data_IF_471160554841
#
_entry.id   IF_471160554841
#
_cell.length_a   1.000
_cell.length_b   1.000
_cell.length_c   1.000
_cell.angle_alpha   90.00
_cell.angle_beta   90.00
_cell.angle_gamma   90.00
#
_symmetry.space_group_name_H-M   'P 1'
#
loop_
_entity.id
_entity.type
_entity.pdbx_description
1 polymer ?
#
# COMPACT_ATOMS: atom_id res chain seq x y z
N UNK A 1 11.40 21.39 -28.93
CA UNK A 1 11.30 19.97 -28.82
C UNK A 1 10.28 19.79 -28.12
N UNK A 2 9.37 19.01 -28.96
CA UNK A 2 8.30 18.77 -28.34
C UNK A 2 8.70 17.28 -27.72
N UNK A 3 8.09 17.59 -26.06
CA UNK A 3 8.24 16.48 -25.62
C UNK A 3 6.30 15.55 -25.74
N UNK A 4 6.56 14.43 -26.80
CA UNK A 4 5.44 13.72 -26.94
C UNK A 4 5.92 12.61 -25.90
N UNK A 5 4.86 12.36 -24.73
CA UNK A 5 4.82 11.31 -24.00
C UNK A 5 4.70 10.06 -24.37
N UNK A 6 5.54 9.45 -24.03
CA UNK A 6 5.20 7.64 -24.82
C UNK A 6 4.15 7.34 -24.01
N UNK A 7 2.65 7.06 -25.18
CA UNK A 7 1.47 6.18 -25.09
C UNK A 7 1.59 4.86 -24.72
N UNK A 8 2.45 3.83 -24.46
CA UNK A 8 2.58 3.01 -24.30
C UNK A 8 3.24 2.19 -23.56
N UNK A 9 3.11 2.14 -22.29
CA UNK A 9 3.19 1.24 -21.32
C UNK A 9 1.73 0.92 -20.09
N UNK A 10 1.42 0.15 -21.27
CA UNK A 10 0.20 -1.16 -20.57
C UNK A 10 -0.83 -0.82 -19.40
N UNK A 11 -1.72 0.01 -19.84
CA UNK A 11 -3.17 0.62 -19.10
C UNK A 11 -3.09 -0.74 -17.96
N UNK A 12 -2.47 -0.42 -16.75
CA UNK A 12 -3.13 -2.12 -15.51
C UNK A 12 -4.39 -1.61 -15.32
N UNK A 13 -5.44 -2.34 -16.05
CA UNK A 13 -7.18 -1.96 -15.86
C UNK A 13 -7.31 -2.64 -14.37
N UNK A 14 -8.02 -1.88 -13.86
CA UNK A 14 -8.71 -2.06 -12.54
C UNK A 14 -9.32 -3.49 -12.80
N UNK A 15 -9.19 -4.54 -11.68
CA UNK A 15 -10.40 -5.74 -11.86
C UNK A 15 -11.76 -5.41 -12.21
N UNK A 16 -12.11 -6.46 -12.97
CA UNK A 16 -13.33 -6.43 -13.52
C UNK A 16 -14.41 -7.46 -12.31
N UNK A 17 -15.75 -6.86 -11.98
CA UNK A 17 -16.61 -7.32 -10.96
C UNK A 17 -16.29 -8.91 -11.96
N UNK A 18 -15.88 -9.12 -12.72
CA UNK A 18 -16.42 -10.34 -13.33
C UNK A 18 -14.83 -11.41 -12.68
N UNK A 19 -13.28 -10.31 -13.09
CA UNK A 19 -12.89 -11.20 -12.55
C UNK A 19 -12.36 -11.32 -10.87
N UNK A 20 -13.08 -10.11 -9.90
CA UNK A 20 -13.46 -10.62 -8.78
C UNK A 20 -14.04 -11.60 -8.09
N UNK A 21 -15.05 -11.84 -8.99
CA UNK A 21 -16.23 -13.15 -8.92
C UNK A 21 -15.18 -14.58 -8.75
N UNK A 22 -14.24 -14.27 -9.81
CA UNK A 22 -13.03 -15.44 -9.86
C UNK A 22 -12.19 -15.96 -9.07
N UNK A 23 -12.13 -15.47 -7.99
CA UNK A 23 -11.01 -15.30 -6.68
C UNK A 23 -11.98 -16.86 -5.82
N UNK A 24 -11.06 -17.11 -5.37
CA UNK A 24 -11.11 -18.40 -4.39
C UNK A 24 -12.12 -18.19 -3.31
N UNK A 25 -11.92 -16.20 -2.84
CA UNK A 25 -12.52 -15.98 -1.93
C UNK A 25 -14.25 -15.77 -1.96
N UNK A 26 -14.90 -16.12 -3.38
CA UNK A 26 -15.39 -15.39 -3.86
C UNK A 26 -16.15 -16.76 -4.54
N UNK A 27 -15.68 -18.19 -3.79
CA UNK A 27 -16.68 -19.21 -4.34
C UNK A 27 -17.81 -19.65 -4.02
N UNK A 28 -19.01 -19.59 -4.78
CA UNK A 28 -20.26 -20.02 -4.21
C UNK A 28 -20.89 -18.55 -4.46
N UNK A 29 -20.53 -17.87 -4.83
CA UNK A 29 -21.16 -16.43 -5.71
C UNK A 29 -21.98 -16.83 -6.46
N UNK A 30 -23.48 -16.56 -6.68
CA UNK A 30 -24.43 -16.67 -7.34
C UNK A 30 -24.77 -15.19 -8.10
N UNK A 31 -24.81 -15.09 -9.78
CA UNK A 31 -25.10 -13.53 -10.54
C UNK A 31 -26.59 -14.20 -10.50
N UNK A 32 -27.42 -13.24 -10.09
CA UNK A 32 -28.82 -13.80 -10.47
C UNK A 32 -29.14 -12.17 -11.28
N UNK A 33 -28.72 -10.84 -12.16
CA UNK A 33 -28.87 -10.27 -12.65
C UNK A 33 -27.58 -9.49 -12.77
N UNK A 34 -28.00 -8.19 -14.15
CA UNK A 34 -26.96 -7.67 -14.49
C UNK A 34 -25.23 -8.01 -15.18
N UNK A 35 -25.57 -9.63 -15.76
CA UNK A 35 -24.61 -9.92 -16.45
C UNK A 35 -23.46 -9.34 -17.21
N UNK A 36 -24.27 -8.42 -17.93
CA UNK A 36 -24.17 -7.63 -19.22
C UNK A 36 -22.89 -6.46 -18.35
N UNK A 37 -22.58 -6.27 -17.44
CA UNK A 37 -22.10 -5.07 -16.43
C UNK A 37 -20.93 -5.75 -15.52
N UNK A 38 -20.68 -7.50 -15.74
CA UNK A 38 -19.58 -7.69 -14.80
C UNK A 38 -18.42 -7.56 -15.43
N UNK A 39 -18.46 -7.00 -16.84
CA UNK A 39 -17.01 -6.44 -17.44
C UNK A 39 -16.41 -4.92 -17.20
N UNK A 40 -17.13 -4.44 -15.97
CA UNK A 40 -17.29 -2.72 -16.10
C UNK A 40 -15.81 -2.98 -14.94
N UNK A 41 -15.26 -1.89 -14.54
CA UNK A 41 -14.20 -2.23 -13.42
C UNK A 41 -14.76 -1.27 -12.32
N UNK A 42 -14.27 -2.31 -11.07
CA UNK A 42 -14.41 -2.18 -9.85
C UNK A 42 -13.43 -1.31 -8.74
N UNK A 43 -13.56 0.06 -8.37
CA UNK A 43 -12.66 1.04 -8.02
C UNK A 43 -12.12 0.45 -6.62
N UNK A 44 -13.93 -0.02 -5.97
CA UNK A 44 -13.49 -0.65 -4.35
C UNK A 44 -14.51 -1.35 -4.06
N UNK A 45 -14.39 -2.19 -3.11
CA UNK A 45 -15.12 -2.96 -2.04
C UNK A 45 -15.52 -2.47 -1.12
N UNK A 46 -17.15 -2.43 -0.44
CA UNK A 46 -17.66 -1.83 0.23
C UNK A 46 -19.01 -2.40 1.07
N UNK A 47 -18.84 -2.68 2.84
CA UNK A 47 -19.39 -3.64 3.51
C UNK A 47 -20.45 -2.23 4.09
N UNK A 48 -21.98 -2.33 3.36
CA UNK A 48 -22.77 -1.78 3.95
C UNK A 48 -24.39 -2.05 4.52
N UNK A 49 -25.04 -1.46 5.64
CA UNK A 49 -26.22 -1.83 5.90
C UNK A 49 -27.45 -0.92 5.83
N UNK A 50 -26.36 0.38 4.94
CA UNK A 50 -27.27 1.42 4.99
C UNK A 50 -28.50 1.44 4.03
N UNK A 51 -29.29 1.71 3.86
CA UNK A 51 -30.49 1.90 2.42
C UNK A 51 -30.50 3.53 2.47
N UNK A 52 -29.62 4.13 2.39
CA UNK A 52 -29.17 4.97 1.65
C UNK A 52 -27.76 5.36 1.72
N UNK A 53 -27.08 3.93 1.16
CA UNK A 53 -25.59 4.06 0.97
C UNK A 53 -25.39 4.69 -0.30
N UNK A 54 -26.15 5.15 -1.08
CA UNK A 54 -26.05 6.10 -2.70
C UNK A 54 -25.26 7.23 -2.45
N UNK A 55 -25.47 8.07 -1.26
CA UNK A 55 -25.23 9.50 -1.35
C UNK A 55 -23.93 9.61 -0.82
N UNK A 56 -23.12 8.53 -0.93
CA UNK A 56 -21.45 8.15 -0.09
C UNK A 56 -21.10 7.22 -1.58
N UNK A 57 -21.29 7.66 -2.04
CA UNK A 57 -20.81 6.44 -3.41
C UNK A 57 -20.25 7.17 -4.14
N UNK A 58 -19.21 7.44 -5.00
CA UNK A 58 -18.29 7.67 -5.24
C UNK A 58 -18.04 7.33 -6.56
N UNK A 59 -18.78 6.56 -7.16
CA UNK A 59 -18.88 5.44 -8.61
C UNK A 59 -17.30 4.74 -8.68
N UNK A 60 -17.95 2.79 -9.07
CA UNK A 60 -17.55 2.26 -9.39
C UNK A 60 -17.15 1.15 -8.04
N UNK A 61 -18.20 1.37 -7.22
CA UNK A 61 -18.32 0.66 -5.79
C UNK A 61 -18.65 -0.53 -6.09
N UNK A 62 -18.57 -2.12 -5.32
CA UNK A 62 -19.39 -3.35 -5.31
C UNK A 62 -19.44 -3.17 -3.86
N UNK A 63 -20.56 -3.21 -3.32
CA UNK A 63 -21.16 -3.10 -2.13
C UNK A 63 -21.57 -4.62 -1.45
N UNK A 64 -21.55 -4.61 -0.32
CA UNK A 64 -21.49 -6.07 0.11
C UNK A 64 -22.27 -5.95 1.53
N UNK A 65 -23.37 -6.60 1.27
CA UNK A 65 -24.67 -6.35 2.82
C UNK A 65 -25.33 -7.96 2.88
N UNK A 66 -25.14 -7.78 3.78
CA UNK A 66 -26.21 -9.24 5.18
C UNK A 66 -28.02 -9.06 4.28
N UNK A 67 -28.35 -7.69 4.25
CA UNK A 67 -29.50 -7.01 3.32
C UNK A 67 -30.54 -7.12 5.36
N UNK A 68 -29.58 -7.20 6.01
CA UNK A 68 -30.29 -7.78 7.50
C UNK A 68 -31.52 -5.91 7.60
N UNK A 69 -31.34 -4.61 7.26
CA UNK A 69 -32.34 -3.89 7.33
C UNK A 69 -32.76 -3.70 5.89
N UNK A 70 -32.47 -4.23 5.18
CA UNK A 70 -33.08 -4.35 3.45
C UNK A 70 -34.86 -5.08 3.82
N UNK A 71 -34.22 -5.99 4.38
CA UNK A 71 -35.48 -7.08 4.74
C UNK A 71 -36.75 -6.54 5.41
N UNK A 72 -36.33 -5.61 6.64
CA UNK A 72 -37.10 -4.42 7.69
C UNK A 72 -37.70 -3.77 6.56
N UNK A 73 -37.54 -3.33 4.92
CA UNK A 73 -37.93 -2.40 4.35
C UNK A 73 -39.26 -2.56 3.78
N UNK A 74 -40.11 -2.03 3.37
CA UNK A 74 -41.22 -2.01 2.33
C UNK A 74 -40.67 -2.33 1.23
N UNK A 75 -41.79 -3.40 0.28
CA UNK A 75 -41.29 -3.73 -0.88
C UNK A 75 -41.07 -2.43 -2.12
N UNK A 76 -41.53 -0.77 -1.53
CA UNK A 76 -41.02 0.05 -2.76
C UNK A 76 -39.49 -0.18 -1.96
N UNK A 77 -39.68 0.42 -0.61
CA UNK A 77 -38.44 0.45 -0.46
C UNK A 77 -37.12 -0.39 -1.00
N UNK A 78 -37.34 -1.68 -0.92
CA UNK A 78 -36.45 -2.44 -1.50
C UNK A 78 -36.08 -2.60 -2.91
N UNK A 79 -36.85 -2.15 -3.40
CA UNK A 79 -36.57 -1.49 -5.06
C UNK A 79 -36.24 -0.31 -5.49
N UNK A 80 -36.45 0.67 -4.08
CA UNK A 80 -35.94 1.64 -4.05
C UNK A 80 -34.36 2.10 -3.91
N UNK A 81 -34.02 1.23 -2.59
CA UNK A 81 -32.91 0.30 -2.60
C UNK A 81 -31.66 0.44 -3.53
N UNK A 82 -31.97 -0.63 -4.71
CA UNK A 82 -31.49 -1.04 -5.62
C UNK A 82 -31.22 -0.15 -6.61
N UNK A 83 -32.50 0.79 -6.97
CA UNK A 83 -32.79 2.04 -7.66
C UNK A 83 -31.19 3.01 -7.26
N UNK A 84 -31.49 3.45 -6.32
CA UNK A 84 -30.54 4.10 -5.44
C UNK A 84 -28.72 4.05 -5.65
N UNK A 85 -28.96 2.67 -5.59
CA UNK A 85 -27.44 2.12 -5.82
C UNK A 85 -26.93 2.18 -7.74
N UNK A 86 -27.69 1.62 -8.09
CA UNK A 86 -27.60 1.61 -9.80
C UNK A 86 -27.45 3.27 -9.81
N UNK A 87 -28.52 3.82 -10.12
CA UNK A 87 -27.82 5.37 -10.19
C UNK A 87 -26.73 6.23 -9.60
N UNK A 88 -26.58 5.81 -8.33
CA UNK A 88 -25.45 6.26 -8.08
C UNK A 88 -24.16 5.71 -7.86
N UNK A 89 -24.24 4.91 -9.52
CA UNK A 89 -22.63 4.35 -9.90
C UNK A 89 -21.83 3.17 -9.76
N UNK A 90 -22.43 2.30 -8.46
CA UNK A 90 -22.30 0.96 -7.92
C UNK A 90 -21.98 0.17 -9.32
N UNK A 91 -21.27 -0.52 -8.91
CA UNK A 91 -20.98 -1.82 -9.66
C UNK A 91 -21.55 -2.80 -9.53
N UNK A 92 -22.20 -2.86 -8.35
CA UNK A 92 -23.31 -4.36 -8.05
C UNK A 92 -23.37 -3.96 -6.57
N UNK A 93 -24.58 -5.36 -6.30
CA UNK A 93 -24.64 -5.58 -4.92
C UNK A 93 -24.56 -6.99 -4.76
N UNK A 94 -23.64 -7.08 -3.78
CA UNK A 94 -23.33 -9.00 -3.12
C UNK A 94 -24.46 -8.67 -1.59
N UNK A 95 -25.33 -9.84 -1.59
CA UNK A 95 -25.74 -9.87 -0.28
C UNK A 95 -25.90 -11.43 0.05
N UNK A 96 -25.61 -11.22 0.81
CA UNK A 96 -25.40 -12.71 2.14
C UNK A 96 -26.89 -13.17 2.21
N UNK A 97 -27.28 -14.36 1.97
CA UNK A 97 -28.86 -15.02 2.44
C UNK A 97 -28.46 -16.08 3.30
N UNK A 98 -28.33 -15.48 4.52
CA UNK A 98 -28.35 -16.35 5.76
C UNK A 98 -28.80 -15.17 6.69
N UNK A 99 -28.64 -14.00 7.08
CA UNK A 99 -29.50 -13.93 8.42
C UNK A 99 -31.13 -12.36 8.12
N UNK A 100 -30.51 -11.89 7.10
CA UNK A 100 -31.51 -11.21 6.23
C UNK A 100 -32.94 -11.71 6.19
N UNK A 101 -32.00 -12.47 4.70
CA UNK A 101 -32.89 -13.11 3.39
C UNK A 101 -32.62 -14.82 3.82
N UNK A 102 -33.87 -15.62 3.28
CA UNK A 102 -33.27 -17.39 2.92
C UNK A 102 -32.99 -17.23 1.72
N UNK A 103 -34.10 -16.12 0.83
CA UNK A 103 -33.99 -15.91 -0.85
C UNK A 103 -34.19 -14.02 -0.65
N UNK A 104 -34.02 -14.42 -2.17
CA UNK A 104 -33.74 -12.63 -2.55
C UNK A 104 -34.92 -12.64 -2.78
N UNK A 105 -36.20 -11.20 -2.06
CA UNK A 105 -37.34 -10.56 -2.78
C UNK A 105 -37.19 -10.50 -4.05
N UNK A 106 -38.61 -10.88 -4.66
CA UNK A 106 -39.05 -10.14 -6.02
C UNK A 106 -38.71 -9.23 -6.40
N UNK A 107 -38.54 -7.93 -4.82
CA UNK A 107 -38.77 -6.53 -5.60
C UNK A 107 -37.36 -6.23 -5.83
N UNK A 108 -36.22 -6.48 -4.84
CA UNK A 108 -34.62 -6.58 -5.16
C UNK A 108 -34.51 -7.53 -6.68
N UNK A 109 -34.81 -8.26 -6.98
CA UNK A 109 -34.60 -9.03 -8.06
C UNK A 109 -35.12 -7.87 -9.02
N UNK A 110 -36.46 -7.96 -8.87
CA UNK A 110 -37.39 -7.24 -10.29
C UNK A 110 -36.69 -5.65 -10.34
N UNK A 111 -36.04 -5.11 -9.64
CA UNK A 111 -35.49 -3.82 -9.88
C UNK A 111 -33.88 -4.11 -10.31
N UNK A 112 -33.21 -5.22 -9.79
CA UNK A 112 -31.78 -4.90 -10.47
C UNK A 112 -31.88 -5.76 -11.73
N UNK A 113 -32.90 -6.60 -12.42
CA UNK A 113 -33.58 -6.35 -13.54
C UNK A 113 -33.48 -5.13 -14.18
N UNK A 114 -34.50 -4.91 -13.92
CA UNK A 114 -34.63 -3.43 -14.64
C UNK A 114 -33.89 -2.71 -14.84
N UNK A 115 -32.80 -2.23 -14.10
CA UNK A 115 -31.55 -1.69 -14.38
C UNK A 115 -30.26 -2.29 -14.81
N UNK A 116 -30.76 -3.46 -15.14
CA UNK A 116 -29.30 -4.51 -15.57
C UNK A 116 -28.31 -4.41 -14.75
N UNK A 117 -28.60 -4.30 -13.29
CA UNK A 117 -27.70 -3.91 -12.30
C UNK A 117 -26.87 -4.82 -12.06
N UNK A 118 -25.40 -5.83 -11.84
CA UNK A 118 -25.38 -7.04 -11.44
C UNK A 118 -25.71 -7.10 -9.50
N UNK A 119 -26.65 -8.31 -9.54
CA UNK A 119 -26.67 -8.58 -7.96
C UNK A 119 -26.51 -9.92 -8.10
N UNK A 120 -25.24 -10.07 -6.76
CA UNK A 120 -24.72 -11.03 -6.51
C UNK A 120 -25.41 -11.76 -5.45
N UNK A 121 -25.30 -13.22 -4.61
CA UNK A 121 -25.71 -13.85 -4.03
C UNK A 121 -24.60 -14.80 -3.51
N UNK A 122 -24.53 -14.86 -1.62
CA UNK A 122 -24.31 -15.86 -1.37
C UNK A 122 -25.43 -16.65 -0.76
N UNK A 123 -25.24 -17.92 -0.77
CA UNK A 123 -26.19 -18.70 -0.05
C UNK A 123 -26.15 -19.28 1.57
N UNK A 124 -24.34 -18.98 1.56
CA UNK A 124 -23.56 -19.60 2.49
C UNK A 124 -22.82 -18.53 3.30
N UNK A 125 -22.74 -18.25 4.33
CA UNK A 125 -22.03 -17.58 5.65
C UNK A 125 -20.50 -17.40 4.72
N UNK A 126 -20.22 -15.79 4.72
CA UNK A 126 -19.48 -15.75 3.67
C UNK A 126 -18.32 -14.75 4.83
N UNK A 127 -16.99 -14.49 5.10
CA UNK A 127 -16.43 -14.13 5.63
C UNK A 127 -15.81 -12.36 4.53
N UNK A 128 -17.18 -11.09 4.85
CA UNK A 128 -17.03 -10.32 4.60
C UNK A 128 -15.53 -9.69 4.71
N UNK A 129 -15.21 -9.65 5.48
CA UNK A 129 -13.45 -9.04 6.01
C UNK A 129 -12.38 -10.06 4.80
N UNK A 130 -12.70 -10.91 4.56
CA UNK A 130 -12.00 -12.04 3.61
C UNK A 130 -12.26 -11.63 2.14
N UNK A 131 -13.23 -11.40 1.89
CA UNK A 131 -13.76 -10.87 0.34
C UNK A 131 -12.89 -9.33 0.00
N UNK A 132 -13.25 -8.07 1.23
CA UNK A 132 -12.64 -6.78 1.16
C UNK A 132 -11.31 -6.97 0.86
N UNK A 133 -10.84 -8.21 2.09
CA UNK A 133 -9.22 -8.05 2.03
C UNK A 133 -8.35 -8.84 0.52
N UNK A 134 -9.06 -9.37 -0.13
CA UNK A 134 -8.65 -10.27 -1.55
C UNK A 134 -9.03 -9.09 -2.59
N UNK A 135 -10.06 -8.55 -2.88
CA UNK A 135 -10.51 -7.90 -3.53
C UNK A 135 -9.66 -6.37 -3.64
N UNK A 136 -9.28 -5.70 -1.96
CA UNK A 136 -8.65 -4.73 -2.12
C UNK A 136 -7.13 -5.10 -2.58
N UNK A 137 -6.46 -6.20 -2.00
CA UNK A 137 -5.36 -6.51 -2.52
C UNK A 137 -5.02 -6.32 -4.16
N UNK A 138 -5.70 -6.91 -4.93
CA UNK A 138 -6.10 -6.83 -6.42
C UNK A 138 -6.59 -5.59 -7.01
N UNK A 139 -7.49 -4.67 -6.51
CA UNK A 139 -7.29 -3.42 -6.97
C UNK A 139 -6.18 -2.65 -6.39
N UNK A 140 -5.49 -2.62 -5.55
CA UNK A 140 -4.16 -1.82 -5.31
C UNK A 140 -2.99 -2.62 -6.15
N UNK A 141 -3.10 -3.79 -6.05
CA UNK A 141 -1.58 -4.09 -7.05
C UNK A 141 -2.26 -3.71 -8.66
N UNK A 142 -3.68 -3.27 -8.91
CA UNK A 142 -3.77 -3.06 -10.20
C UNK A 142 -3.39 -1.34 -9.86
N UNK A 143 -3.24 -0.54 -8.94
CA UNK A 143 -3.02 0.88 -9.02
C UNK A 143 -1.66 1.34 -8.99
N UNK A 144 -0.51 0.14 -8.94
CA UNK A 144 0.92 0.04 -8.87
C UNK A 144 0.81 -0.22 -7.48
N UNK A 145 2.25 -1.67 -7.78
CA UNK A 145 2.67 -1.89 -6.71
C UNK A 145 3.57 -0.69 -5.97
N UNK A 146 3.73 -0.10 -4.79
CA UNK A 146 4.41 0.54 -3.95
C UNK A 146 5.60 0.23 -4.23
N UNK A 147 6.32 0.54 -5.48
CA UNK A 147 7.86 0.34 -5.92
C UNK A 147 8.10 0.61 -4.33
N UNK A 148 9.05 -0.04 -4.05
CA UNK A 148 10.10 0.08 -2.58
C UNK A 148 11.01 1.34 -2.90
N UNK A 149 10.74 1.71 -2.22
CA UNK A 149 11.43 3.12 -2.39
C UNK A 149 13.40 2.98 -2.41
N UNK A 150 13.23 2.85 -4.00
CA UNK A 150 15.13 2.64 -4.60
C UNK A 150 15.59 4.02 -4.18
N UNK A 151 16.87 4.11 -3.61
CA UNK A 151 17.47 5.44 -3.68
C UNK A 151 19.11 5.07 -4.63
N UNK A 152 18.96 3.88 -4.84
CA UNK A 152 19.75 3.69 -6.33
C UNK A 152 20.11 4.88 -7.33
N UNK A 153 19.28 5.02 -8.05
CA UNK A 153 18.88 5.62 -9.34
C UNK A 153 19.58 7.44 -8.71
N UNK A 154 19.25 7.86 -7.23
CA UNK A 154 20.16 8.98 -6.69
C UNK A 154 21.32 9.21 -6.56
N UNK A 155 21.31 7.67 -5.92
CA UNK A 155 23.13 7.84 -5.46
C UNK A 155 23.90 7.64 -6.85
N UNK A 156 23.17 7.19 -7.88
CA UNK A 156 23.98 7.07 -9.18
C UNK A 156 24.41 7.99 -9.92
N UNK A 157 23.03 9.47 -9.74
CA UNK A 157 23.19 10.63 -10.19
C UNK A 157 24.29 11.04 -9.52
N UNK A 158 24.61 11.24 -8.13
CA UNK A 158 26.02 11.97 -7.66
C UNK A 158 27.15 11.17 -7.69
N UNK A 159 27.05 10.21 -7.82
CA UNK A 159 27.81 9.18 -8.23
C UNK A 159 28.78 9.61 -9.88
N UNK A 160 27.75 9.84 -10.63
CA UNK A 160 28.25 10.35 -12.17
C UNK A 160 28.53 11.41 -12.33
N UNK A 161 27.74 12.26 -11.29
CA UNK A 161 28.02 14.19 -11.42
C UNK A 161 29.48 14.10 -9.96
N UNK A 162 30.12 13.29 -9.89
CA UNK A 162 31.26 13.24 -9.01
C UNK A 162 30.80 14.03 -7.89
N UNK A 163 29.99 14.00 -7.27
CA UNK A 163 29.54 15.00 -6.03
C UNK A 163 29.41 14.16 -5.03
N UNK A 164 29.23 12.67 -4.64
CA UNK A 164 29.03 12.03 -3.85
C UNK A 164 30.76 12.26 -2.84
N UNK A 165 31.51 12.85 -3.12
CA UNK A 165 33.03 12.73 -2.04
C UNK A 165 32.34 14.18 -1.26
N UNK A 166 32.26 15.34 -2.31
CA UNK A 166 31.92 16.37 -1.90
C UNK A 166 30.46 16.25 -0.40
N UNK A 167 29.30 15.45 -1.33
CA UNK A 167 28.46 15.32 0.02
C UNK A 167 29.17 14.66 1.30
N UNK A 168 29.67 13.08 1.01
CA UNK A 168 30.10 12.27 1.71
C UNK A 168 31.20 13.12 2.80
N UNK A 169 31.75 13.78 2.48
CA UNK A 169 32.51 14.64 3.30
C UNK A 169 31.73 15.81 4.26
N UNK A 170 30.95 16.49 3.77
CA UNK A 170 29.76 17.55 4.16
C UNK A 170 29.06 16.96 5.21
N UNK A 171 28.32 15.45 5.05
CA UNK A 171 27.76 14.71 6.05
C UNK A 171 28.65 14.30 7.25
N UNK A 172 29.62 13.43 6.78
CA UNK A 172 30.40 12.15 6.98
C UNK A 172 32.03 12.80 7.80
N UNK A 173 32.30 13.69 7.35
CA UNK A 173 33.68 13.97 7.07
C UNK A 173 34.31 14.06 8.51
N UNK A 174 33.97 14.67 10.03
CA UNK A 174 34.32 14.58 11.20
C UNK A 174 34.79 12.96 11.37
N UNK A 175 33.68 12.11 10.84
CA UNK A 175 33.64 10.77 11.74
C UNK A 175 34.59 10.12 10.43
N UNK A 176 34.75 10.20 9.42
CA UNK A 176 35.65 9.92 8.25
C UNK A 176 37.07 9.44 8.47
N UNK A 177 37.67 10.92 9.20
CA UNK A 177 38.62 11.79 9.54
C UNK A 177 39.33 10.64 11.07
N UNK A 178 37.97 10.07 11.71
CA UNK A 178 38.55 9.45 12.61
C UNK A 178 39.61 7.90 12.91
N UNK A 179 40.18 8.02 13.77
CA UNK A 179 41.24 6.27 12.87
C UNK A 179 40.24 5.43 13.04
N UNK A 180 40.41 4.54 12.73
CA UNK A 180 39.68 2.94 12.44
C UNK A 180 38.80 2.51 13.05
N UNK A 181 39.33 2.27 14.21
CA UNK A 181 38.80 1.70 16.10
C UNK A 181 37.72 2.58 16.17
N UNK A 182 38.03 4.17 16.06
CA UNK A 182 36.96 4.93 17.22
C UNK A 182 35.78 4.79 15.73
N UNK A 183 36.34 4.95 14.35
CA UNK A 183 35.60 5.32 13.30
C UNK A 183 34.16 3.86 12.96
N UNK A 184 34.69 2.75 12.69
CA UNK A 184 33.87 1.69 12.85
C UNK A 184 32.73 1.62 14.16
N UNK A 185 33.12 2.19 15.26
CA UNK A 185 32.05 1.75 16.35
C UNK A 185 31.23 3.10 16.14
N UNK A 186 31.54 4.50 15.80
CA UNK A 186 30.96 5.23 15.75
C UNK A 186 29.71 4.84 14.17
N UNK A 187 29.77 4.90 13.12
CA UNK A 187 29.57 4.19 11.58
C UNK A 187 28.27 3.35 12.29
N UNK A 188 29.02 2.50 12.80
CA UNK A 188 28.26 1.28 13.14
C UNK A 188 26.83 2.11 14.13
N UNK A 189 27.06 2.84 15.21
CA UNK A 189 26.16 3.47 16.04
C UNK A 189 25.46 4.31 15.66
N UNK A 190 25.63 4.97 14.47
CA UNK A 190 24.98 6.22 13.56
C UNK A 190 24.00 5.12 12.88
N UNK A 191 24.34 4.29 12.10
CA UNK A 191 23.31 3.00 11.20
C UNK A 191 22.09 2.60 11.93
N UNK A 192 22.62 2.18 13.37
CA UNK A 192 21.70 1.44 14.49
C UNK A 192 20.93 2.15 14.98
N UNK A 193 21.40 3.59 15.10
CA UNK A 193 20.19 4.74 15.42
C UNK A 193 19.72 5.44 13.89
N UNK A 194 19.90 5.18 12.96
CA UNK A 194 19.28 5.90 11.82
C UNK A 194 17.96 4.74 11.47
N UNK A 195 18.33 3.26 11.79
CA UNK A 195 17.80 1.90 11.41
C UNK A 195 16.64 1.90 12.34
N UNK A 196 16.98 2.53 13.30
CA UNK A 196 15.52 2.38 14.60
C UNK A 196 14.85 3.62 15.33
N UNK A 197 15.30 4.86 14.37
CA UNK A 197 14.51 6.08 14.21
C UNK A 197 14.33 6.92 15.46
N UNK A 198 15.82 6.37 15.79
CA UNK A 198 16.58 7.08 17.07
C UNK A 198 15.89 6.51 18.48
N UNK A 199 15.38 5.10 18.53
CA UNK A 199 15.25 4.46 19.78
C UNK A 199 16.47 3.86 20.10
N UNK A 200 16.69 4.65 20.93
CA UNK A 200 17.77 4.65 22.50
C UNK A 200 18.47 3.39 22.34
N UNK A 201 17.11 2.53 23.15
CA UNK A 201 16.96 1.38 23.72
C UNK A 201 16.98 0.21 22.88
N UNK A 202 16.50 0.22 21.79
CA UNK A 202 16.44 -0.64 20.45
C UNK A 202 17.95 -0.95 19.78
N UNK A 203 18.53 0.63 19.99
CA UNK A 203 20.20 1.04 19.08
C UNK A 203 20.78 0.07 19.88
N UNK A 204 20.67 0.45 21.44
CA UNK A 204 21.60 -0.47 21.98
C UNK A 204 21.36 -1.53 22.23
N UNK A 205 20.53 -2.24 21.93
CA UNK A 205 19.74 -3.94 21.90
C UNK A 205 20.63 -4.52 20.80
N UNK A 206 20.40 -3.73 19.61
CA UNK A 206 21.18 -4.07 18.25
C UNK A 206 22.43 -4.37 18.18
N UNK A 207 23.36 -2.99 18.93
CA UNK A 207 24.91 -3.18 18.87
C UNK A 207 24.77 -3.88 20.04
N UNK A 208 24.36 -4.58 20.58
CA UNK A 208 24.70 -5.64 22.47
C UNK A 208 25.74 -4.75 23.25
N UNK A 209 25.33 -3.09 23.32
CA UNK A 209 25.93 -2.57 24.14
C UNK A 209 25.26 -1.86 25.48
N UNK A 210 25.81 -1.46 26.64
CA UNK A 210 25.22 -1.18 27.61
C UNK A 210 24.43 0.42 27.90
N UNK A 211 23.38 0.98 27.78
CA UNK A 211 22.91 2.26 27.80
C UNK A 211 23.48 3.51 28.07
N UNK A 212 24.73 3.04 28.92
CA UNK A 212 25.61 4.47 29.34
C UNK A 212 26.69 4.21 28.04
N UNK A 213 27.20 3.25 27.40
CA UNK A 213 28.09 3.06 26.30
C UNK A 213 26.97 4.08 25.42
N UNK A 214 26.00 3.71 24.78
CA UNK A 214 25.19 4.20 23.59
C UNK A 214 24.80 6.10 24.08
N UNK A 215 24.64 6.20 25.16
CA UNK A 215 24.68 7.67 25.61
C UNK A 215 25.88 8.67 24.91
N UNK A 216 26.91 7.98 25.76
CA UNK A 216 28.51 8.57 25.65
C UNK A 216 28.63 8.46 24.00
N UNK A 217 28.48 7.75 23.00
CA UNK A 217 28.86 7.29 21.81
C UNK A 217 27.75 8.35 20.90
N UNK A 218 26.54 8.97 21.61
CA UNK A 218 25.73 9.72 20.67
C UNK A 218 25.88 10.71 21.63
N UNK A 219 26.77 11.68 22.52
CA UNK A 219 27.28 12.65 22.10
C UNK A 219 28.37 13.05 21.63
N UNK A 220 28.96 11.90 21.66
CA UNK A 220 30.16 11.99 20.61
C UNK A 220 29.37 12.45 18.91
N UNK A 221 28.66 11.26 18.77
CA UNK A 221 28.26 11.83 17.52
C UNK A 221 27.65 13.31 17.05
N UNK A 222 26.69 13.36 18.28
CA UNK A 222 26.23 15.12 18.10
C UNK A 222 27.04 16.14 18.33
N UNK A 223 28.23 16.09 19.16
CA UNK A 223 29.54 16.71 19.29
C UNK A 223 30.51 16.81 17.61
N UNK A 224 30.11 15.76 16.67
CA UNK A 224 30.90 15.89 15.94
C UNK A 224 29.89 16.34 14.11
N UNK A 225 28.65 16.09 14.37
CA UNK A 225 27.66 15.79 13.58
C UNK A 225 26.68 16.72 13.58
N UNK A 226 26.57 17.61 14.66
CA UNK A 226 25.45 18.53 14.96
C UNK A 226 24.29 18.01 15.59
N UNK A 227 23.39 18.51 15.20
CA UNK A 227 21.69 18.34 15.57
C UNK A 227 21.27 17.23 14.90
N UNK A 228 21.13 16.06 15.71
CA UNK A 228 21.32 14.27 15.14
C UNK A 228 19.17 14.40 15.10
N UNK A 229 18.67 15.69 15.29
CA UNK A 229 17.50 15.27 15.95
C UNK A 229 16.27 16.24 14.30
N UNK A 230 17.35 16.74 13.68
CA UNK A 230 16.75 17.64 12.68
C UNK A 230 16.78 16.45 10.95
N UNK A 231 15.54 16.61 11.00
CA UNK A 231 14.94 15.47 9.92
C UNK A 231 16.03 15.80 8.39
N UNK A 232 16.37 16.94 8.31
CA UNK A 232 17.23 17.43 7.04
C UNK A 232 18.46 16.65 7.25
N UNK A 233 18.82 16.77 8.17
CA UNK A 233 20.16 16.24 8.87
C UNK A 233 20.40 14.70 8.60
N UNK A 234 19.13 14.31 9.36
CA UNK A 234 18.95 13.02 9.43
C UNK A 234 18.78 12.14 8.14
N UNK A 235 18.11 12.49 6.87
CA UNK A 235 18.20 12.28 5.79
C UNK A 235 19.89 12.35 4.87
N UNK A 236 20.67 13.77 5.33
CA UNK A 236 21.56 14.02 4.65
C UNK A 236 22.67 12.37 4.93
N UNK A 237 22.58 12.02 6.36
CA UNK A 237 23.10 11.11 6.97
C UNK A 237 22.93 9.73 6.78
N UNK A 238 21.70 9.13 6.57
CA UNK A 238 21.16 8.44 5.90
C UNK A 238 21.45 8.16 4.23
N UNK A 239 21.76 9.27 3.33
CA UNK A 239 21.72 8.88 2.35
C UNK A 239 23.66 8.65 2.05
N UNK A 240 24.76 9.59 3.41
CA UNK A 240 25.80 9.31 3.08
C UNK A 240 26.16 7.74 4.20
N UNK A 241 25.56 7.33 4.59
CA UNK A 241 25.88 5.63 5.06
C UNK A 241 25.44 5.01 3.96
N UNK A 242 24.52 5.16 3.14
CA UNK A 242 24.15 4.30 1.79
C UNK A 242 25.28 4.62 0.64
N UNK A 243 25.85 5.71 0.69
CA UNK A 243 26.63 6.51 -0.18
C UNK A 243 28.22 5.00 0.03
N UNK A 244 28.26 5.27 1.02
CA UNK A 244 29.65 4.49 1.43
C UNK A 244 29.62 2.93 1.60
N UNK A 245 28.47 2.34 2.22
CA UNK A 245 27.72 1.08 0.93
C UNK A 245 28.28 0.56 -0.48
N UNK A 246 27.72 1.33 -0.99
CA UNK A 246 27.73 1.20 -2.51
C UNK A 246 28.90 1.62 -3.10
N UNK A 247 30.32 2.47 -2.77
CA UNK A 247 31.55 2.46 -3.47
C UNK A 247 32.21 1.13 -2.50
N UNK A 248 31.66 0.77 -1.38
CA UNK A 248 32.62 -0.56 -0.60
C UNK A 248 32.11 -1.29 -1.35
N UNK A 249 31.11 -1.22 -2.30
CA UNK A 249 30.43 -2.82 -2.96
C UNK A 249 31.25 -2.78 -4.33
N UNK A 250 31.75 -1.06 -4.61
CA UNK A 250 32.34 -1.42 -6.31
C UNK A 250 33.32 -1.45 -6.23
N UNK A 251 34.09 -1.58 -5.01
CA UNK A 251 35.61 -1.65 -4.72
C UNK A 251 35.75 -3.31 -4.55
N UNK A 252 35.17 -3.94 -4.09
CA UNK A 252 34.83 -5.17 -4.21
C UNK A 252 34.52 -5.98 -5.38
N UNK A 253 34.04 -5.77 -6.20
CA UNK A 253 34.05 -6.09 -7.84
C UNK A 253 35.06 -5.63 -8.57
N UNK A 254 36.00 -4.78 -8.65
CA UNK A 254 36.50 -4.60 -9.37
C UNK A 254 38.40 -5.65 -8.97
N UNK A 255 38.00 -5.63 -7.68
CA UNK A 255 39.28 -6.66 -7.19
C UNK A 255 39.04 -7.95 -7.25
N UNK A 256 37.64 -9.11 -7.54
CA UNK A 256 37.56 -10.49 -8.40
C UNK A 256 38.58 -10.20 -9.73
N UNK A 257 39.87 -11.32 -9.53
CA UNK A 257 40.21 -11.72 -11.17
C UNK A 257 39.64 -12.76 -11.79
N UNK A 258 39.28 -12.26 -13.01
CA UNK A 258 38.75 -13.42 -13.64
C UNK A 258 39.63 -14.66 -13.98
N UNK A 259 39.87 -15.76 -13.26
CA UNK A 259 40.24 -17.05 -12.78
C UNK A 259 38.98 -18.11 -13.05
#
# INVERSE_FOLDING_TARGET
>A
MAWAPEQDRMTRTLPTLAELLTLAAFSGAEVLSGHARLAQPVTWVHVSEVLDAARFLSGGELLLSTGSLLAQASAQGQADFVRSLAEGGAQGLVLELVQGFRDVPVEVLGAARLYGFPLVVFRQEVSFARLTRVAHARILSARGEVREASLSPLLDALAETGRSVDFLQGQLGPLLALPTRPRTVLMGTLDALLQTNFNMAESARRLGVRRQTMYYRIEQLRAMLGDLNDPKRQLGLHLALELTRSEAGEVMREERPHT
#
